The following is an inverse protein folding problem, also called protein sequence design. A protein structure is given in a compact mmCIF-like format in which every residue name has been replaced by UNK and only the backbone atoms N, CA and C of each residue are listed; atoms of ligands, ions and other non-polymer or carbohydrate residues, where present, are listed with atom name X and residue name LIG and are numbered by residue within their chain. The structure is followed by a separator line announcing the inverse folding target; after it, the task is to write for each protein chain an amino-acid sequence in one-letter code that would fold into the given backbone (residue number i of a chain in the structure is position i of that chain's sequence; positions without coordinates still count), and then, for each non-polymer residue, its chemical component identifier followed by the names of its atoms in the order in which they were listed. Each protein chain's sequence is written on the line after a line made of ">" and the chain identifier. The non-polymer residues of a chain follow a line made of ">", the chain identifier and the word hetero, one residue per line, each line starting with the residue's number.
data_IF_809366039563
#
_entry.id   IF_809366039563
#
_cell.length_a   1.000
_cell.length_b   1.000
_cell.length_c   1.000
_cell.angle_alpha   90.00
_cell.angle_beta   90.00
_cell.angle_gamma   90.00
#
_symmetry.space_group_name_H-M   'P 1'
#
loop_
_entity.id
_entity.type
_entity.pdbx_description
1 polymer ?
#
# COMPACT_ATOMS: atom_id res chain seq x y z
N UNK A 1 18.08 -42.41 57.58
CA UNK A 1 18.70 -41.49 56.69
C UNK A 1 17.85 -40.11 56.77
N UNK A 2 18.05 -38.96 56.26
CA UNK A 2 17.28 -37.91 56.83
C UNK A 2 16.57 -37.51 54.98
N UNK A 3 15.62 -36.91 54.81
CA UNK A 3 15.22 -35.90 53.19
C UNK A 3 16.53 -35.44 52.92
N UNK A 4 17.48 -34.32 54.19
CA UNK A 4 18.52 -33.37 53.69
C UNK A 4 19.40 -34.77 53.12
N UNK A 5 19.65 -35.51 53.58
CA UNK A 5 21.02 -36.38 52.93
C UNK A 5 20.46 -37.37 51.86
N UNK A 6 19.45 -37.22 51.15
CA UNK A 6 18.92 -37.60 50.44
C UNK A 6 19.35 -36.97 49.14
N UNK A 7 18.52 -35.39 49.14
CA UNK A 7 19.28 -34.48 48.53
C UNK A 7 20.95 -34.31 48.23
N UNK A 8 21.04 -34.02 49.40
CA UNK A 8 22.86 -34.16 49.01
C UNK A 8 23.28 -35.41 48.30
N UNK A 9 23.12 -36.40 47.95
CA UNK A 9 23.75 -37.77 47.19
C UNK A 9 22.84 -37.47 46.12
N UNK A 10 22.44 -36.80 45.43
CA UNK A 10 21.54 -36.38 44.59
C UNK A 10 22.66 -35.08 43.63
N UNK A 11 21.99 -34.50 44.77
CA UNK A 11 23.36 -33.29 44.31
C UNK A 11 25.01 -33.58 44.02
N UNK A 12 25.68 -34.53 44.25
CA UNK A 12 26.67 -34.89 44.21
C UNK A 12 26.88 -35.73 43.08
N UNK A 13 25.68 -36.58 42.45
CA UNK A 13 26.06 -37.68 41.48
C UNK A 13 25.15 -37.04 40.34
N UNK A 14 25.22 -36.70 39.21
CA UNK A 14 24.97 -36.23 38.15
C UNK A 14 23.85 -37.31 37.57
N UNK A 15 24.28 -38.63 37.53
CA UNK A 15 23.51 -39.99 36.75
C UNK A 15 22.81 -39.90 37.66
N UNK A 16 22.59 -40.06 39.13
CA UNK A 16 21.16 -40.62 39.93
C UNK A 16 20.57 -39.44 39.40
N UNK A 17 20.65 -38.00 39.29
CA UNK A 17 19.40 -36.82 39.53
C UNK A 17 19.17 -37.15 37.57
N UNK A 18 19.69 -37.39 36.94
CA UNK A 18 19.12 -37.67 35.56
C UNK A 18 18.23 -38.69 35.32
N UNK A 19 18.44 -39.62 36.03
CA UNK A 19 17.68 -40.97 36.34
C UNK A 19 16.17 -40.82 37.02
N UNK A 20 16.43 -40.03 38.10
CA UNK A 20 15.09 -39.26 38.94
C UNK A 20 14.53 -38.58 37.71
N UNK A 21 14.81 -37.72 37.17
CA UNK A 21 14.40 -36.59 36.24
C UNK A 21 13.48 -37.42 35.53
N UNK A 22 14.23 -38.64 34.94
CA UNK A 22 13.37 -39.39 33.60
C UNK A 22 12.45 -39.77 34.30
N UNK A 23 12.73 -40.48 35.40
CA UNK A 23 11.72 -41.56 36.11
C UNK A 23 10.13 -40.42 36.93
N UNK A 24 10.20 -39.34 37.04
CA UNK A 24 9.69 -38.34 37.38
C UNK A 24 9.14 -37.63 35.99
N UNK A 25 9.18 -37.66 34.88
CA UNK A 25 8.79 -37.05 33.66
C UNK A 25 8.42 -38.61 33.11
N UNK A 26 8.36 -39.63 33.22
CA UNK A 26 7.61 -40.92 32.97
C UNK A 26 6.15 -40.98 33.38
N UNK A 27 6.42 -40.67 34.94
CA UNK A 27 4.39 -40.40 35.37
C UNK A 27 3.70 -39.34 35.12
N UNK A 28 2.81 -40.15 34.48
CA UNK A 28 1.39 -39.16 33.82
C UNK A 28 1.01 -37.70 34.47
N UNK A 29 1.07 -37.73 35.89
CA UNK A 29 0.75 -36.61 36.67
C UNK A 29 1.34 -35.37 36.30
N UNK A 30 2.99 -35.50 36.83
CA UNK A 30 3.64 -34.98 37.12
C UNK A 30 3.86 -34.14 35.13
N UNK A 31 4.45 -35.16 34.40
CA UNK A 31 4.02 -34.76 32.61
C UNK A 31 2.89 -33.63 33.00
N UNK A 32 1.85 -34.13 33.03
CA UNK A 32 0.32 -33.15 32.36
C UNK A 32 0.62 -32.12 33.21
N UNK A 33 1.14 -31.98 34.62
CA UNK A 33 1.57 -30.56 35.38
C UNK A 33 2.16 -29.96 34.53
N UNK A 34 3.63 -30.26 34.18
CA UNK A 34 4.74 -29.57 33.30
C UNK A 34 4.41 -29.19 32.19
N UNK A 35 2.92 -30.18 30.94
CA UNK A 35 2.74 -29.52 30.39
C UNK A 35 1.59 -28.17 30.29
N UNK A 36 0.55 -28.45 31.25
CA UNK A 36 -0.41 -27.29 31.69
C UNK A 36 0.29 -26.20 32.35
N UNK A 37 1.90 -26.20 32.86
CA UNK A 37 2.20 -25.03 33.38
C UNK A 37 3.29 -24.37 31.81
N UNK A 38 3.85 -25.06 31.20
CA UNK A 38 4.56 -24.35 30.00
C UNK A 38 3.15 -23.99 28.94
N UNK A 39 1.86 -24.95 28.94
CA UNK A 39 0.83 -24.27 28.02
C UNK A 39 0.22 -23.07 28.04
N UNK A 40 0.53 -22.66 29.52
CA UNK A 40 -0.15 -21.13 29.37
C UNK A 40 0.68 -19.79 29.07
N UNK A 41 2.24 -20.30 29.01
CA UNK A 41 3.27 -19.60 28.52
C UNK A 41 3.29 -19.30 27.01
N UNK A 42 3.26 -20.51 26.18
CA UNK A 42 3.09 -20.76 24.91
C UNK A 42 1.90 -20.20 24.22
N UNK A 43 1.58 -19.67 22.97
CA UNK A 43 1.26 -19.30 22.21
C UNK A 43 0.54 -20.67 21.37
N UNK A 44 -0.47 -21.24 21.34
CA UNK A 44 -1.07 -22.66 20.81
C UNK A 44 -1.62 -22.77 19.21
N UNK A 45 -1.86 -23.38 18.67
CA UNK A 45 -2.10 -23.33 17.05
C UNK A 45 -3.35 -22.57 17.18
N UNK A 46 -4.20 -22.61 17.96
CA UNK A 46 -5.79 -21.95 17.84
C UNK A 46 -5.52 -20.04 17.61
N UNK A 47 -4.30 -19.45 18.98
CA UNK A 47 -3.88 -18.40 18.81
C UNK A 47 -3.64 -18.15 17.22
N UNK A 48 -2.31 -18.64 17.03
CA UNK A 48 -1.93 -18.59 15.51
C UNK A 48 -2.81 -18.48 14.48
N UNK A 49 -3.85 -19.56 14.97
CA UNK A 49 -4.97 -19.17 13.51
C UNK A 49 -5.75 -18.30 13.36
N UNK A 50 -6.32 -17.60 14.85
CA UNK A 50 -7.00 -16.45 15.13
C UNK A 50 -6.43 -15.15 14.63
N UNK A 51 -4.59 -15.20 15.42
CA UNK A 51 -3.70 -13.93 14.91
C UNK A 51 -4.47 -13.88 12.84
N UNK A 52 -3.48 -14.91 12.19
CA UNK A 52 -3.81 -14.77 10.68
C UNK A 52 -5.02 -14.50 10.10
N UNK A 53 -5.86 -15.40 10.65
CA UNK A 53 -7.03 -14.80 10.29
C UNK A 53 -7.71 -13.22 10.66
N UNK A 54 -7.24 -12.67 11.97
CA UNK A 54 -7.15 -11.46 11.73
C UNK A 54 -6.52 -10.93 10.71
N UNK A 55 -4.80 -10.78 10.73
CA UNK A 55 -4.24 -10.33 10.03
C UNK A 55 -4.84 -9.89 8.37
N UNK A 56 -5.28 -11.31 7.72
CA UNK A 56 -5.41 -11.74 6.78
C UNK A 56 -6.86 -10.73 6.06
N UNK A 57 -8.20 -10.77 7.34
CA UNK A 57 -8.98 -9.50 7.22
C UNK A 57 -8.46 -8.18 7.10
N UNK A 58 -7.70 -8.29 7.74
CA UNK A 58 -7.56 -6.41 7.60
C UNK A 58 -6.65 -6.15 6.69
N UNK A 59 -5.54 -6.54 6.92
CA UNK A 59 -4.88 -6.28 4.80
C UNK A 59 -6.49 -6.50 3.86
N UNK A 60 -7.09 -7.12 3.85
CA UNK A 60 -8.20 -7.33 3.06
C UNK A 60 -8.70 -5.95 2.80
N UNK A 61 -9.10 -5.37 4.49
CA UNK A 61 -10.23 -4.60 4.50
C UNK A 61 -9.05 -3.03 3.69
N UNK A 62 -7.83 -3.37 4.22
CA UNK A 62 -7.16 -2.07 3.48
C UNK A 62 -6.85 -1.94 2.09
N UNK A 63 -6.23 -3.28 1.68
CA UNK A 63 -6.65 -3.47 0.10
C UNK A 63 -7.59 -2.98 -0.67
N UNK A 64 -8.79 -3.44 -0.18
CA UNK A 64 -9.70 -2.47 -0.73
C UNK A 64 -10.32 -1.29 -0.70
N UNK A 65 -10.02 -0.78 0.65
CA UNK A 65 -9.96 0.80 1.04
C UNK A 65 -8.98 1.35 -0.34
N UNK A 66 -7.56 1.70 -0.20
CA UNK A 66 -6.89 1.44 -1.30
C UNK A 66 -7.38 1.67 -2.67
N UNK A 67 -7.76 0.33 -2.92
CA UNK A 67 -8.35 0.35 -4.52
C UNK A 67 -9.79 1.20 -4.54
N UNK A 68 -10.43 1.48 -3.39
CA UNK A 68 -11.49 2.38 -3.98
C UNK A 68 -10.71 4.12 -3.86
N UNK A 69 -10.28 4.15 -3.08
CA UNK A 69 -9.20 5.81 -3.16
C UNK A 69 -8.53 5.66 -4.45
N UNK A 70 -7.70 4.80 -5.29
CA UNK A 70 -6.99 5.34 -5.90
C UNK A 70 -7.75 4.83 -7.31
N UNK A 71 -9.50 4.36 -7.35
CA UNK A 71 -10.36 4.76 -8.18
C UNK A 71 -11.17 5.98 -8.62
N UNK A 72 -11.13 6.19 -7.03
CA UNK A 72 -11.84 7.94 -7.54
C UNK A 72 -10.68 8.99 -7.99
N UNK A 73 -9.85 8.87 -7.12
CA UNK A 73 -8.26 9.83 -8.03
C UNK A 73 -8.50 9.57 -9.36
N UNK A 74 -8.52 8.53 -9.62
CA UNK A 74 -8.45 8.51 -11.08
C UNK A 74 -9.57 8.76 -11.82
N UNK A 75 -10.71 8.98 -11.38
CA UNK A 75 -11.52 9.74 -11.96
C UNK A 75 -11.98 10.73 -11.64
N UNK A 76 -11.30 11.41 -11.08
CA UNK A 76 -11.11 12.71 -10.51
C UNK A 76 -9.56 13.26 -11.64
N UNK A 77 -9.18 12.56 -12.18
CA UNK A 77 -7.98 13.15 -12.68
C UNK A 77 -8.53 12.73 -14.29
N UNK A 78 -9.45 12.02 -14.41
CA UNK A 78 -10.37 12.04 -16.07
C UNK A 78 -11.01 12.98 -16.07
N UNK A 79 -11.85 13.53 -15.35
CA UNK A 79 -12.78 14.59 -14.92
C UNK A 79 -11.42 16.16 -15.55
N UNK A 80 -11.01 16.18 -14.70
CA UNK A 80 -9.92 17.47 -15.00
C UNK A 80 -9.34 17.44 -16.41
N UNK A 81 -8.87 16.24 -16.54
CA UNK A 81 -8.27 16.56 -18.35
C UNK A 81 -9.58 16.02 -19.11
N UNK A 82 -10.58 15.86 -19.27
CA UNK A 82 -11.84 16.09 -19.98
C UNK A 82 -12.22 17.90 -19.83
N UNK A 83 -11.95 18.26 -19.14
CA UNK A 83 -11.95 20.04 -18.85
C UNK A 83 -11.13 20.67 -19.46
N UNK A 84 -9.69 19.78 -19.45
CA UNK A 84 -9.03 20.84 -20.08
C UNK A 84 -8.71 20.43 -21.32
N UNK A 85 -9.19 19.66 -22.10
CA UNK A 85 -9.24 18.96 -23.44
C UNK A 85 -10.94 20.28 -23.96
N UNK A 86 -11.65 20.09 -23.17
CA UNK A 86 -12.89 21.30 -23.84
C UNK A 86 -12.17 22.55 -23.72
N UNK A 87 -11.50 22.99 -22.66
CA UNK A 87 -10.77 24.51 -22.84
C UNK A 87 -9.71 24.34 -24.01
N UNK A 88 -8.93 23.10 -24.27
CA UNK A 88 -8.07 23.67 -25.52
C UNK A 88 -9.05 23.91 -26.58
N UNK A 89 -9.66 22.91 -26.79
CA UNK A 89 -10.96 23.00 -28.09
C UNK A 89 -11.66 24.00 -28.56
N UNK A 90 -11.93 24.97 -27.80
CA UNK A 90 -12.35 26.15 -27.30
C UNK A 90 -11.43 27.26 -27.48
N UNK A 91 -10.38 27.04 -27.13
CA UNK A 91 -8.73 28.34 -27.48
C UNK A 91 -8.52 27.73 -29.05
N UNK A 92 -8.50 26.57 -29.78
CA UNK A 92 -8.29 26.02 -30.84
C UNK A 92 -9.53 27.00 -31.53
N UNK A 93 -10.84 27.01 -31.46
CA UNK A 93 -11.45 27.64 -32.27
C UNK A 93 -11.55 28.97 -32.22
N UNK A 94 -11.66 29.85 -31.00
CA UNK A 94 -11.00 31.23 -30.96
C UNK A 94 -9.52 31.45 -31.46
N UNK A 95 -8.85 30.54 -31.57
CA UNK A 95 -7.46 31.24 -31.96
C UNK A 95 -7.81 31.18 -34.37
N UNK A 96 -8.37 30.10 -34.55
CA UNK A 96 -8.98 30.01 -35.95
C UNK A 96 -9.80 30.79 -36.64
N UNK A 97 -10.45 31.62 -35.63
CA UNK A 97 -11.52 32.89 -35.67
C UNK A 97 -10.44 34.12 -36.06
N UNK A 98 -9.40 34.12 -35.08
CA UNK A 98 -8.71 35.25 -35.13
C UNK A 98 -7.83 35.29 -36.22
N UNK A 99 -7.35 34.13 -36.26
CA UNK A 99 -6.36 34.03 -37.80
C UNK A 99 -7.43 34.41 -39.49
N UNK A 100 -8.34 34.35 -39.38
CA UNK A 100 -9.12 34.73 -40.14
C UNK A 100 -9.59 36.23 -40.28
N UNK A 101 -10.14 36.21 -39.03
CA UNK A 101 -10.01 38.05 -38.71
C UNK A 101 -9.04 38.53 -39.36
N UNK A 102 -7.79 38.30 -38.74
CA UNK A 102 -6.93 38.66 -38.92
C UNK A 102 -6.07 38.79 -40.66
N UNK A 103 -6.52 37.68 -41.22
CA UNK A 103 -6.04 37.82 -42.83
C UNK A 103 -7.30 38.37 -43.42
N UNK A 104 -8.43 37.92 -43.38
CA UNK A 104 -9.53 38.82 -43.88
C UNK A 104 -9.63 40.35 -44.15
N UNK A 105 -8.72 41.44 -42.68
CA UNK A 105 -8.27 42.26 -42.68
C UNK A 105 -7.28 42.78 -43.35
N UNK A 106 -6.08 42.02 -42.59
CA UNK A 106 -4.95 42.59 -43.20
C UNK A 106 -4.17 42.31 -44.17
N UNK A 107 -4.82 41.64 -45.25
CA UNK A 107 -4.38 41.15 -46.76
C UNK A 107 -4.54 42.27 -47.46
N UNK A 108 -6.14 42.59 -47.69
CA UNK A 108 -6.38 43.45 -48.17
C UNK A 108 -6.14 44.87 -48.18
N UNK A 109 -5.65 45.21 -46.65
CA UNK A 109 -4.78 46.09 -46.21
C UNK A 109 -3.27 46.19 -47.37
N UNK A 110 -2.99 44.96 -47.03
CA UNK A 110 -1.44 45.13 -47.56
C UNK A 110 -1.59 45.31 -49.42
N UNK A 111 -2.24 44.50 -49.60
CA UNK A 111 -2.49 44.55 -51.29
C UNK A 111 -2.80 45.51 -51.08
N UNK A 112 -3.69 46.89 -51.00
CA UNK A 112 -3.94 48.12 -51.37
C UNK A 112 -3.03 48.65 -51.56
N UNK A 113 -2.04 48.91 -50.33
CA UNK A 113 -0.87 50.47 -49.69
C UNK A 113 0.26 49.24 -51.24
N UNK A 114 0.32 47.98 -51.58
CA UNK A 114 1.28 47.65 -52.68
C UNK A 114 0.72 48.17 -53.94
N UNK A 115 -0.24 48.01 -53.88
CA UNK A 115 -0.87 48.80 -55.34
C UNK A 115 -0.84 50.03 -55.42
N UNK A 116 -0.95 51.05 -54.24
CA UNK A 116 -0.75 52.22 -54.51
C UNK A 116 0.97 52.50 -54.15
N UNK A 117 1.46 52.02 -54.29
CA UNK A 117 3.56 52.27 -53.83
C UNK A 117 3.67 52.04 -55.19
N UNK A 118 3.21 51.01 -55.95
CA UNK A 118 3.24 50.23 -57.62
C UNK A 118 3.34 51.66 -58.52
N UNK A 119 1.69 52.03 -57.79
CA UNK A 119 1.53 53.16 -59.12
C UNK A 119 2.34 54.56 -58.68
N UNK A 120 3.01 54.86 -57.57
CA UNK A 120 3.94 55.94 -57.20
C UNK A 120 5.19 55.79 -57.74
N UNK A 121 5.63 54.34 -58.12
CA UNK A 121 7.17 54.16 -58.85
C UNK A 121 6.80 54.17 -60.26
N UNK A 122 5.59 53.42 -60.68
CA UNK A 122 5.89 53.01 -62.21
C UNK A 122 4.86 54.32 -63.22
N UNK A 123 3.82 55.06 -62.85
CA UNK A 123 3.00 55.70 -62.89
C UNK A 123 3.18 57.29 -62.86
#
# INVERSE_FOLDING_TARGET
>A
MTAEKIVELFERDVRARRRLAELLVMEPDVRLAMINAVLRDVATKSDLERLRDELRNEFRSEIEKLRSEFRDEIRDVRRELSSLSERVARLEGRVDLLIKVFIGFNVPLLVAVIGILLKLIFG
#
